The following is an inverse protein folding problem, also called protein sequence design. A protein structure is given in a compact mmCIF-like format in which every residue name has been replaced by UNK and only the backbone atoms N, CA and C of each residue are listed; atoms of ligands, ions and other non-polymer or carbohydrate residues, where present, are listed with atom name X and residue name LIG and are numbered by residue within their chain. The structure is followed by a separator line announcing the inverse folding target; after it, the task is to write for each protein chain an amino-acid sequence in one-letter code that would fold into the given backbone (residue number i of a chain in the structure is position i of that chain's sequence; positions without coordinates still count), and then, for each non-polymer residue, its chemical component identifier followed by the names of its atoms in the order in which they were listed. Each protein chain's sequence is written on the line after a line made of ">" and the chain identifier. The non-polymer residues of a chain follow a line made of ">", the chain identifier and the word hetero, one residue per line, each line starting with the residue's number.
data_IF_899476469532
#
_entry.id   IF_899476469532
#
_cell.length_a   1.000
_cell.length_b   1.000
_cell.length_c   1.000
_cell.angle_alpha   90.00
_cell.angle_beta   90.00
_cell.angle_gamma   90.00
#
_symmetry.space_group_name_H-M   'P 1'
#
loop_
_entity.id
_entity.type
_entity.pdbx_description
1 polymer ?
#
# COMPACT_ATOMS: atom_id res chain seq x y z
N UNK A 1 -11.00 -44.49 21.42
CA UNK A 1 -11.46 -43.50 21.89
C UNK A 1 -10.07 -42.27 21.44
N UNK A 2 -9.19 -42.92 21.31
CA UNK A 2 -7.96 -42.07 21.51
C UNK A 2 -7.65 -41.73 19.73
N UNK A 3 -7.34 -42.87 18.89
CA UNK A 3 -7.26 -43.26 17.70
C UNK A 3 -8.29 -41.97 16.67
N UNK A 4 -9.60 -41.40 16.99
CA UNK A 4 -10.18 -40.94 16.33
C UNK A 4 -10.14 -39.31 16.71
N UNK A 5 -9.36 -39.13 18.12
CA UNK A 5 -9.13 -37.63 18.32
C UNK A 5 -7.60 -37.32 18.07
N UNK A 6 -6.76 -38.56 17.97
CA UNK A 6 -5.25 -37.88 16.69
C UNK A 6 -5.79 -38.15 15.31
N UNK A 7 -6.38 -39.07 14.48
CA UNK A 7 -6.93 -38.82 13.03
C UNK A 7 -7.58 -37.44 12.91
N UNK A 8 -8.79 -36.86 14.07
CA UNK A 8 -8.76 -35.74 13.32
C UNK A 8 -8.29 -34.41 13.72
N UNK A 9 -7.20 -34.49 14.63
CA UNK A 9 -6.12 -33.74 14.48
C UNK A 9 -4.80 -33.68 13.39
N UNK A 10 -4.92 -34.72 13.09
CA UNK A 10 -3.88 -34.87 12.10
C UNK A 10 -4.99 -34.53 10.70
N UNK A 11 -6.18 -34.54 10.63
CA UNK A 11 -6.42 -34.07 9.16
C UNK A 11 -6.40 -32.35 9.56
N UNK A 12 -6.58 -31.99 10.56
CA UNK A 12 -6.81 -30.56 10.80
C UNK A 12 -5.21 -29.91 10.34
N UNK A 13 -4.59 -30.36 10.41
CA UNK A 13 -3.49 -30.06 10.32
C UNK A 13 -2.61 -30.05 8.99
N UNK A 14 -3.25 -31.15 8.78
CA UNK A 14 -3.12 -31.28 6.86
C UNK A 14 -3.71 -30.03 6.24
N UNK A 15 -4.94 -30.07 6.50
CA UNK A 15 -6.10 -29.24 5.97
C UNK A 15 -5.32 -27.54 6.25
N UNK A 16 -4.76 -26.83 7.68
CA UNK A 16 -4.14 -26.16 8.08
C UNK A 16 -2.75 -25.56 7.25
N UNK A 17 -1.93 -27.01 6.93
CA UNK A 17 -0.72 -26.43 5.82
C UNK A 17 -1.19 -25.93 4.55
N UNK A 18 -2.10 -27.16 3.67
CA UNK A 18 -3.27 -26.92 2.59
C UNK A 18 -3.17 -25.57 2.58
N UNK A 19 -3.59 -24.53 3.51
CA UNK A 19 -4.34 -23.54 3.81
C UNK A 19 -3.18 -22.30 3.22
N UNK A 20 -2.08 -23.04 4.59
CA UNK A 20 -1.35 -21.71 4.29
C UNK A 20 -0.10 -21.92 2.81
N UNK A 21 0.02 -23.49 2.56
CA UNK A 21 0.54 -23.47 0.94
C UNK A 21 -0.42 -22.32 0.48
N UNK A 22 -1.34 -22.40 0.16
CA UNK A 22 -2.24 -22.18 -0.45
C UNK A 22 -2.29 -20.24 -0.36
N UNK A 23 -1.83 -19.83 0.67
CA UNK A 23 -2.25 -18.31 0.85
C UNK A 23 -0.48 -18.02 0.75
N UNK A 24 0.07 -18.63 0.95
CA UNK A 24 1.61 -18.30 0.38
C UNK A 24 1.68 -18.07 -1.02
N UNK A 25 1.04 -19.32 -2.16
CA UNK A 25 1.05 -18.91 -3.43
C UNK A 25 0.14 -17.82 -4.05
N UNK A 26 -0.88 -17.51 -3.33
CA UNK A 26 -1.64 -15.93 -3.36
C UNK A 26 -1.09 -15.03 -3.11
N UNK A 27 0.07 -14.94 -2.07
CA UNK A 27 0.55 -13.34 -1.63
C UNK A 27 1.59 -13.58 -2.65
N UNK A 28 2.75 -14.47 -3.22
CA UNK A 28 3.51 -14.84 -3.75
C UNK A 28 3.15 -13.76 -4.89
N UNK A 29 2.01 -14.11 -5.97
CA UNK A 29 1.13 -14.12 -7.08
C UNK A 29 1.01 -12.77 -6.97
N UNK A 30 0.26 -12.16 -5.64
CA UNK A 30 -0.30 -10.57 -5.78
C UNK A 30 1.04 -9.47 -5.29
N UNK A 31 2.18 -10.25 -4.95
CA UNK A 31 3.69 -9.06 -4.72
C UNK A 31 3.82 -9.36 -6.21
N UNK A 32 4.16 -10.72 -6.84
CA UNK A 32 4.53 -10.36 -8.28
C UNK A 32 3.56 -9.22 -9.40
N UNK A 33 2.36 -10.27 -9.27
CA UNK A 33 1.65 -8.43 -9.72
C UNK A 33 1.92 -6.83 -9.80
N UNK A 34 1.88 -6.95 -8.58
CA UNK A 34 1.74 -5.18 -7.55
C UNK A 34 3.02 -4.85 -7.94
N UNK A 35 3.86 -5.54 -7.73
CA UNK A 35 5.38 -5.14 -8.10
C UNK A 35 6.02 -4.45 -8.98
N UNK A 36 5.63 -4.59 -10.53
CA UNK A 36 5.74 -3.66 -11.71
C UNK A 36 5.21 -2.24 -11.53
N UNK A 37 3.68 -2.53 -11.25
CA UNK A 37 3.08 -0.94 -10.52
C UNK A 37 3.34 -0.26 -9.62
N UNK A 38 3.77 -0.91 -8.26
CA UNK A 38 4.93 -0.10 -7.45
C UNK A 38 6.04 0.43 -7.87
N UNK A 39 6.72 0.04 -8.68
CA UNK A 39 8.36 0.28 -9.42
C UNK A 39 8.39 1.54 -10.24
N UNK A 40 7.11 1.48 -10.83
CA UNK A 40 6.67 2.58 -11.96
C UNK A 40 6.00 3.67 -11.39
N UNK A 41 5.21 3.59 -10.20
CA UNK A 41 4.72 4.62 -9.51
C UNK A 41 5.90 5.28 -8.14
N UNK A 42 7.22 4.11 -8.00
CA UNK A 42 8.26 5.08 -7.12
C UNK A 42 9.14 5.87 -8.05
N UNK A 43 9.33 5.59 -9.62
CA UNK A 43 10.24 6.09 -10.91
C UNK A 43 9.44 7.38 -10.67
N UNK A 44 7.96 7.76 -10.73
CA UNK A 44 6.43 8.95 -11.26
C UNK A 44 6.93 9.82 -10.00
N UNK A 45 7.22 9.23 -8.87
CA UNK A 45 7.56 10.03 -7.52
C UNK A 45 9.19 10.73 -7.62
N UNK A 46 9.68 10.12 -7.91
CA UNK A 46 10.74 9.77 -7.53
C UNK A 46 11.33 11.41 -8.89
N UNK A 47 10.56 11.36 -9.99
CA UNK A 47 10.65 12.51 -11.06
C UNK A 47 9.97 13.55 -10.94
N UNK A 48 8.87 13.45 -10.06
CA UNK A 48 7.70 14.52 -8.97
C UNK A 48 8.72 15.60 -7.99
N UNK A 49 9.54 14.57 -7.04
CA UNK A 49 10.36 15.09 -6.40
C UNK A 49 11.84 15.89 -6.99
N UNK A 50 12.56 15.20 -7.97
CA UNK A 50 13.05 16.10 -8.39
C UNK A 50 12.90 17.51 -9.65
N UNK A 51 11.36 16.99 -9.70
CA UNK A 51 10.76 18.65 -10.20
C UNK A 51 10.41 19.21 -9.30
N UNK A 52 10.76 18.88 -8.21
CA UNK A 52 10.22 20.20 -7.20
C UNK A 52 8.15 19.85 -6.76
N UNK A 53 7.53 19.16 -7.42
CA UNK A 53 6.40 19.59 -7.64
C UNK A 53 6.04 18.84 -6.16
N UNK A 54 6.43 18.17 -5.30
CA UNK A 54 6.41 18.08 -3.89
C UNK A 54 7.28 18.63 -3.01
N UNK A 55 7.35 19.55 -3.19
CA UNK A 55 7.75 20.90 -2.22
C UNK A 55 9.63 20.87 -2.49
N UNK A 56 10.16 22.06 -1.84
CA UNK A 56 11.19 21.96 -1.61
C UNK A 56 12.16 21.19 -0.71
N UNK A 57 12.11 20.46 0.33
CA UNK A 57 12.32 19.83 0.86
C UNK A 57 12.26 18.39 0.87
N UNK A 58 11.50 17.83 -0.27
CA UNK A 58 11.30 16.87 -1.34
C UNK A 58 12.40 17.06 -1.93
N UNK A 59 12.66 18.15 -2.97
CA UNK A 59 13.75 18.28 -3.61
C UNK A 59 15.06 17.90 -3.22
N UNK A 60 15.55 18.55 -2.37
CA UNK A 60 17.20 18.17 -1.63
C UNK A 60 16.88 17.00 -1.06
N UNK A 61 15.78 16.59 -0.41
CA UNK A 61 15.86 14.80 0.02
C UNK A 61 16.15 14.08 -1.08
N UNK A 62 15.54 14.51 -1.94
CA UNK A 62 15.28 13.52 -3.34
C UNK A 62 17.32 13.32 -4.23
N UNK A 63 17.44 14.68 -4.05
CA UNK A 63 19.21 14.73 -4.36
C UNK A 63 19.88 14.09 -3.77
N UNK A 64 19.64 13.77 -2.03
CA UNK A 64 20.37 13.60 -1.20
C UNK A 64 20.93 11.74 -1.62
N UNK A 65 19.25 11.13 -1.32
CA UNK A 65 19.10 9.64 -1.79
C UNK A 65 19.59 9.57 -3.36
N UNK A 66 19.40 10.00 -4.13
CA UNK A 66 20.07 9.98 -5.61
C UNK A 66 21.85 9.80 -5.21
N UNK A 67 22.26 10.43 -4.56
CA UNK A 67 23.96 10.47 -4.35
C UNK A 67 24.04 9.32 -2.65
N UNK A 68 23.04 8.44 -2.33
CA UNK A 68 22.94 7.76 -1.31
C UNK A 68 23.53 8.47 -0.29
N UNK A 69 23.24 9.66 0.46
CA UNK A 69 23.40 10.18 1.87
C UNK A 69 22.64 10.14 2.54
N UNK A 70 21.89 9.42 2.20
CA UNK A 70 20.27 9.29 3.31
C UNK A 70 19.29 7.94 2.02
N UNK A 71 18.43 7.93 2.97
CA UNK A 71 17.39 7.07 2.10
C UNK A 71 15.62 7.48 2.82
N UNK A 72 14.44 6.72 2.57
CA UNK A 72 13.35 6.92 2.40
C UNK A 72 13.29 6.77 3.92
N UNK A 73 13.82 5.76 4.71
CA UNK A 73 13.18 4.75 5.95
C UNK A 73 14.49 5.51 6.74
N UNK A 74 15.45 6.27 6.84
CA UNK A 74 16.37 6.98 7.68
C UNK A 74 15.22 8.34 7.95
N UNK A 75 14.87 8.67 6.73
CA UNK A 75 14.08 10.02 6.55
C UNK A 75 12.64 10.08 7.66
N UNK A 76 11.90 8.82 7.52
CA UNK A 76 11.07 8.19 8.50
C UNK A 76 11.20 8.05 9.96
N UNK A 77 12.01 7.14 9.94
CA UNK A 77 12.49 6.42 11.23
C UNK A 77 12.99 7.87 11.82
N UNK A 78 13.37 8.88 11.27
CA UNK A 78 13.78 10.24 11.56
C UNK A 78 15.35 10.50 12.04
N UNK A 79 15.96 9.36 11.56
CA UNK A 79 17.37 8.79 11.76
C UNK A 79 18.05 9.86 10.70
N UNK A 80 17.81 10.57 9.91
CA UNK A 80 17.95 11.67 8.80
C UNK A 80 17.56 13.17 9.94
N UNK A 81 18.26 13.59 10.46
CA UNK A 81 18.16 14.68 11.14
C UNK A 81 18.62 15.66 10.76
N UNK A 82 18.84 16.04 9.22
CA UNK A 82 18.33 17.32 8.63
C UNK A 82 17.40 18.40 8.74
N UNK A 83 17.04 19.52 8.61
CA UNK A 83 16.28 19.91 8.45
C UNK A 83 15.13 19.72 7.64
N UNK A 84 15.11 19.13 6.16
CA UNK A 84 14.40 19.14 5.27
C UNK A 84 13.44 17.88 5.81
N UNK A 85 13.97 16.65 6.49
CA UNK A 85 14.10 15.65 6.37
C UNK A 85 12.56 15.68 7.90
N UNK A 86 12.92 16.88 8.44
CA UNK A 86 12.57 16.89 9.83
C UNK A 86 10.78 17.84 9.44
N UNK A 87 11.25 18.96 8.17
CA UNK A 87 10.09 19.40 7.16
C UNK A 87 9.00 18.37 7.07
N UNK A 88 9.38 17.46 6.28
CA UNK A 88 9.02 16.25 5.58
C UNK A 88 8.11 15.63 6.58
N UNK A 89 8.89 14.95 7.61
CA UNK A 89 8.26 14.34 9.15
C UNK A 89 7.00 15.38 9.49
N UNK A 90 7.22 16.72 9.69
CA UNK A 90 6.09 17.41 10.03
C UNK A 90 4.82 17.46 9.14
N UNK A 91 5.51 18.05 8.01
CA UNK A 91 4.21 17.86 6.73
C UNK A 91 3.80 16.15 6.62
N UNK A 92 3.88 15.28 6.90
CA UNK A 92 3.36 13.67 7.44
C UNK A 92 2.48 13.75 8.11
N UNK A 93 2.96 14.34 9.20
CA UNK A 93 1.84 14.21 10.73
C UNK A 93 0.82 15.48 10.65
N UNK A 94 1.04 16.51 9.74
CA UNK A 94 0.10 17.29 9.52
C UNK A 94 -1.15 16.85 8.40
N UNK A 95 -0.49 16.24 7.58
CA UNK A 95 -1.34 15.77 6.73
C UNK A 95 -2.22 14.45 6.98
N UNK A 96 -1.89 13.69 7.98
CA UNK A 96 -2.90 12.64 8.59
C UNK A 96 -3.06 12.93 9.67
N UNK A 97 -2.95 14.23 10.37
CA UNK A 97 -3.97 15.26 11.14
C UNK A 97 -5.33 15.40 10.75
N UNK A 98 -5.14 16.27 9.55
CA UNK A 98 -5.79 16.67 8.55
C UNK A 98 -6.94 15.33 8.01
N UNK A 99 -6.24 14.48 7.65
CA UNK A 99 -7.53 13.35 6.75
C UNK A 99 -8.52 12.64 7.90
N UNK A 100 -7.54 12.80 9.49
CA UNK A 100 -8.41 12.40 10.81
C UNK A 100 -9.57 12.86 11.16
N UNK A 101 -9.52 14.75 11.20
CA UNK A 101 -10.17 15.83 11.09
C UNK A 101 -11.04 15.68 10.61
N UNK A 102 -10.68 15.78 8.70
CA UNK A 102 -11.74 15.24 7.75
C UNK A 102 -12.93 14.35 7.66
N UNK A 103 -12.32 13.13 8.24
CA UNK A 103 -12.91 11.99 8.41
C UNK A 103 -13.78 12.05 9.33
N UNK A 104 -13.48 12.81 11.12
CA UNK A 104 -14.46 12.90 11.96
C UNK A 104 -15.80 13.54 11.38
N UNK A 105 -15.57 14.76 10.59
CA UNK A 105 -15.89 15.54 10.46
C UNK A 105 -17.56 15.27 9.28
N UNK A 106 -16.64 13.87 8.70
CA UNK A 106 -17.69 13.28 7.83
C UNK A 106 -19.22 13.16 8.40
N UNK A 107 -20.37 13.50 7.89
CA UNK A 107 -21.44 12.96 8.06
C UNK A 107 -21.61 11.11 8.43
N UNK A 108 -21.96 10.61 9.31
CA UNK A 108 -21.85 8.91 8.89
C UNK A 108 -22.63 8.54 7.57
N UNK A 109 -23.88 9.31 7.24
CA UNK A 109 -24.24 9.12 6.03
C UNK A 109 -23.58 9.38 4.90
N UNK A 110 -22.80 10.72 4.80
CA UNK A 110 -22.49 10.93 3.46
C UNK A 110 -20.35 10.21 3.39
N UNK A 111 -20.44 9.35 4.56
CA UNK A 111 -19.34 8.89 4.54
C UNK A 111 -19.84 7.33 4.17
N UNK A 112 -20.77 6.37 4.53
CA UNK A 112 -21.64 5.75 3.71
C UNK A 112 -21.87 5.67 2.52
N UNK A 113 -22.00 6.38 2.18
CA UNK A 113 -22.62 6.79 0.61
C UNK A 113 -21.21 7.04 -0.37
N UNK A 114 -19.94 7.73 0.13
CA UNK A 114 -19.13 8.01 -0.72
C UNK A 114 -17.90 6.47 -0.68
N UNK A 115 -18.40 5.44 0.27
CA UNK A 115 -17.67 4.38 0.47
C UNK A 115 -18.46 3.33 -0.38
N UNK A 116 -19.89 3.24 -0.85
CA UNK A 116 -20.82 2.93 -1.53
C UNK A 116 -20.01 3.19 -3.35
N UNK A 117 -20.30 4.27 -3.60
CA UNK A 117 -19.64 5.05 -4.38
C UNK A 117 -18.59 4.67 -4.90
N UNK A 118 -17.39 4.53 -4.18
CA UNK A 118 -16.10 3.64 -4.39
C UNK A 118 -16.19 1.80 -4.64
N UNK A 119 -16.98 1.76 -3.97
CA UNK A 119 -16.91 -0.02 -4.00
C UNK A 119 -17.79 -0.08 -5.26
N UNK A 120 -18.61 0.94 -5.67
CA UNK A 120 -19.59 0.44 -7.04
C UNK A 120 -18.45 1.16 -8.15
N UNK A 121 -17.48 2.08 -8.36
CA UNK A 121 -16.57 2.48 -8.92
C UNK A 121 -15.47 1.19 -9.27
N UNK A 122 -14.96 0.75 -7.96
CA UNK A 122 -14.26 -0.15 -8.29
C UNK A 122 -14.43 -1.74 -8.61
N UNK A 123 -15.75 -2.04 -8.48
CA UNK A 123 -16.31 -2.90 -8.97
C UNK A 123 -16.59 -2.98 -10.42
N UNK A 124 -17.05 -1.45 -11.29
CA UNK A 124 -16.96 -1.44 -12.97
C UNK A 124 -16.25 -1.42 -13.20
N UNK A 125 -14.75 -1.08 -12.74
CA UNK A 125 -13.43 -0.90 -12.99
C UNK A 125 -13.11 -2.51 -12.80
N UNK A 126 -13.00 -3.49 -12.36
CA UNK A 126 -12.65 -4.92 -12.63
C UNK A 126 -13.91 -5.59 -13.19
N UNK A 127 -15.06 -5.02 -13.75
CA UNK A 127 -15.89 -5.25 -14.52
C UNK A 127 -15.15 -5.27 -15.90
N UNK A 128 -14.92 -3.82 -16.39
CA UNK A 128 -14.29 -3.96 -17.37
C UNK A 128 -12.97 -4.18 -17.49
N UNK A 129 -12.12 -4.77 -16.87
CA UNK A 129 -11.04 -5.32 -16.93
C UNK A 129 -11.31 -6.97 -16.98
N UNK A 130 -12.19 -7.20 -16.73
CA UNK A 130 -12.88 -9.19 -16.92
C UNK A 130 -12.96 -8.91 -18.54
N UNK A 131 -13.80 -7.73 -19.20
CA UNK A 131 -14.25 -7.83 -20.33
C UNK A 131 -13.57 -7.35 -21.36
N UNK A 132 -12.31 -6.70 -20.64
CA UNK A 132 -11.20 -6.43 -21.64
C UNK A 132 -10.46 -8.06 -21.97
N UNK A 133 -10.40 -8.90 -21.17
CA UNK A 133 -9.37 -9.70 -20.67
C UNK A 133 -10.39 -11.06 -21.81
N UNK A 134 -11.50 -11.04 -21.85
CA UNK A 134 -12.19 -12.23 -22.80
C UNK A 134 -12.05 -11.46 -24.37
N UNK A 135 -11.49 -10.31 -24.78
CA UNK A 135 -11.32 -9.95 -25.35
C UNK A 135 -9.75 -10.52 -26.80
N UNK A 136 -9.23 -11.02 -26.16
CA UNK A 136 -8.21 -11.16 -26.35
C UNK A 136 -7.80 -12.80 -26.09
N UNK A 137 -9.08 -13.68 -25.98
CA UNK A 137 -8.87 -15.14 -26.25
C UNK A 137 -9.89 -15.49 -27.09
#
# INVERSE_FOLDING_TARGET
>A
MASTEFEAFMQQLEQAQKELRQARKELEELHANNQPRLAEHHEEVVKARRAGQMGKAWQTLQSRIDLGKTCEMDIFNGIDKSPEAREVRADIVRNMTKVRDDLDAMDPEEKTKRDYLRAMESSATLQAMEAGMRKDV
#
